data_IF_446936223978
#
_entry.id   IF_446936223978
#
_cell.length_a   1.000
_cell.length_b   1.000
_cell.length_c   1.000
_cell.angle_alpha   90.00
_cell.angle_beta   90.00
_cell.angle_gamma   90.00
#
_symmetry.space_group_name_H-M   'P 1'
#
loop_
_entity.id
_entity.type
_entity.pdbx_description
1 polymer ?
#
# COMPACT_ATOMS: atom_id res chain seq x y z
N UNK A 1 18.50 -21.43 29.75
CA UNK A 1 17.52 -21.49 28.71
C UNK A 1 16.18 -20.77 28.82
N UNK A 2 15.97 -19.12 29.77
CA UNK A 2 14.74 -18.43 29.30
C UNK A 2 15.29 -17.56 28.64
N UNK A 3 16.91 -16.90 27.93
CA UNK A 3 17.33 -16.12 27.21
C UNK A 3 16.90 -16.48 25.66
N UNK A 4 17.21 -17.70 25.57
CA UNK A 4 16.77 -18.13 23.99
C UNK A 4 15.22 -18.29 23.82
N UNK A 5 14.54 -18.36 24.94
CA UNK A 5 12.83 -18.28 24.76
C UNK A 5 12.63 -16.68 25.12
N UNK A 6 13.41 -15.75 25.36
CA UNK A 6 13.18 -14.60 25.41
C UNK A 6 13.41 -13.85 23.78
N UNK A 7 14.64 -14.80 23.07
CA UNK A 7 14.91 -14.04 21.94
C UNK A 7 14.02 -14.76 20.97
N UNK A 8 13.28 -15.93 21.27
CA UNK A 8 12.46 -16.39 19.93
C UNK A 8 11.17 -15.62 20.06
N UNK A 9 10.61 -15.21 21.47
CA UNK A 9 9.71 -14.60 21.13
C UNK A 9 9.39 -13.06 20.95
N UNK A 10 10.33 -12.39 21.01
CA UNK A 10 11.00 -11.23 20.49
C UNK A 10 10.78 -10.77 18.82
N UNK A 11 11.66 -12.29 18.69
CA UNK A 11 11.69 -12.56 17.17
C UNK A 11 10.22 -12.22 16.53
N UNK A 12 9.66 -13.29 16.79
CA UNK A 12 8.09 -13.50 16.44
C UNK A 12 7.26 -12.64 16.93
N UNK A 13 7.49 -11.58 17.80
CA UNK A 13 6.37 -10.11 17.96
C UNK A 13 6.82 -9.02 16.60
N UNK A 14 8.13 -9.08 16.99
CA UNK A 14 9.06 -8.48 15.58
C UNK A 14 8.32 -8.66 14.34
N UNK A 15 8.03 -9.94 14.24
CA UNK A 15 7.11 -10.01 12.76
C UNK A 15 6.23 -9.77 12.46
N UNK A 16 5.05 -10.04 13.62
CA UNK A 16 3.58 -9.41 13.36
C UNK A 16 3.41 -7.99 13.49
N UNK A 17 4.06 -7.33 14.54
CA UNK A 17 3.92 -6.18 14.48
C UNK A 17 4.74 -5.64 12.74
N UNK A 18 5.60 -5.97 12.40
CA UNK A 18 6.07 -5.30 11.42
C UNK A 18 4.73 -5.89 9.91
N UNK A 19 4.57 -6.86 10.11
CA UNK A 19 3.21 -7.50 9.04
C UNK A 19 2.07 -6.49 9.23
N UNK A 20 1.67 -6.55 10.41
CA UNK A 20 0.53 -5.34 10.62
C UNK A 20 0.84 -4.01 10.22
N UNK A 21 1.62 -3.30 10.45
CA UNK A 21 2.28 -2.15 10.35
C UNK A 21 2.34 -1.99 8.42
N UNK A 22 2.54 -2.83 7.81
CA UNK A 22 2.84 -2.99 6.54
C UNK A 22 1.53 -3.19 6.28
N UNK A 23 0.64 -4.35 6.83
CA UNK A 23 -0.57 -4.07 6.15
C UNK A 23 -1.67 -2.43 5.97
N UNK A 24 -1.80 -2.42 7.49
CA UNK A 24 -2.04 -0.88 7.64
C UNK A 24 -1.59 0.41 6.77
N UNK A 25 -0.11 0.32 6.47
CA UNK A 25 0.14 0.95 5.91
C UNK A 25 -0.11 1.25 4.60
N UNK A 26 -0.07 -0.18 3.91
CA UNK A 26 -0.78 -0.98 2.05
C UNK A 26 -1.93 -0.13 1.97
N UNK A 27 -2.79 -0.37 3.05
CA UNK A 27 -4.64 -0.05 3.25
C UNK A 27 -4.85 1.23 3.18
N UNK A 28 -3.79 2.35 3.95
CA UNK A 28 -4.20 3.75 3.73
C UNK A 28 -3.55 4.01 2.43
N UNK A 29 -2.55 4.12 2.08
CA UNK A 29 -1.64 4.18 0.84
C UNK A 29 -2.57 3.78 -0.72
N UNK A 30 -3.33 2.41 -0.32
CA UNK A 30 -4.06 2.25 -1.40
C UNK A 30 -5.52 2.52 -1.28
N UNK A 31 -5.72 2.07 -0.27
CA UNK A 31 -7.42 2.69 0.20
C UNK A 31 -7.94 3.85 0.44
N UNK A 32 -6.99 4.88 1.15
CA UNK A 32 -6.89 6.28 1.83
C UNK A 32 -6.36 7.27 0.57
N UNK A 33 -5.58 6.69 -0.38
CA UNK A 33 -5.51 7.20 -1.94
C UNK A 33 -6.79 7.53 -2.62
N UNK A 34 -7.46 5.93 -3.06
CA UNK A 34 -8.75 5.85 -3.56
C UNK A 34 -9.60 6.18 -3.50
N UNK A 35 -10.08 6.16 -2.24
CA UNK A 35 -10.84 7.08 -1.40
C UNK A 35 -10.65 8.83 -1.72
N UNK A 36 -9.78 9.43 -1.35
CA UNK A 36 -9.49 10.72 -1.66
C UNK A 36 -9.85 11.04 -2.80
N UNK A 37 -9.44 9.99 -4.45
CA UNK A 37 -9.62 10.12 -5.97
C UNK A 37 -10.73 10.15 -6.13
N UNK A 38 -11.28 9.27 -5.43
CA UNK A 38 -13.23 9.40 -5.29
C UNK A 38 -14.28 10.30 -5.11
N UNK A 39 -13.63 10.89 -3.74
CA UNK A 39 -14.11 12.22 -3.22
C UNK A 39 -13.85 13.15 -4.04
N UNK A 40 -12.54 13.39 -4.62
CA UNK A 40 -12.26 14.65 -5.20
C UNK A 40 -12.96 14.91 -6.44
N UNK A 41 -12.94 13.50 -6.90
CA UNK A 41 -14.09 13.37 -8.41
C UNK A 41 -15.74 13.86 -8.01
N UNK A 42 -16.19 14.03 -6.81
CA UNK A 42 -17.67 14.13 -6.56
C UNK A 42 -17.87 12.95 -6.68
N UNK A 43 -17.60 11.42 -6.11
CA UNK A 43 -18.53 10.50 -6.10
C UNK A 43 -18.54 10.24 -4.48
N UNK A 44 -19.64 9.88 -4.03
CA UNK A 44 -19.90 9.69 -2.68
C UNK A 44 -19.45 8.33 -2.54
N UNK A 45 -18.63 7.72 -2.60
CA UNK A 45 -18.21 6.43 -1.48
C UNK A 45 -17.96 6.29 -0.19
N UNK A 46 -17.87 5.61 -0.04
CA UNK A 46 -17.47 4.92 1.73
C UNK A 46 -16.23 4.22 1.98
N UNK A 47 -15.06 4.91 2.94
CA UNK A 47 -14.20 4.64 2.73
C UNK A 47 -13.56 3.21 2.77
N UNK A 48 -14.40 2.02 3.62
CA UNK A 48 -14.37 0.53 3.68
C UNK A 48 -14.78 -0.16 2.21
N UNK A 49 -15.31 1.17 1.02
CA UNK A 49 -16.10 0.49 -0.17
C UNK A 49 -14.58 -0.23 -0.45
N UNK A 50 -14.86 -1.06 -1.28
CA UNK A 50 -13.85 -2.22 -2.92
C UNK A 50 -13.52 -1.19 -3.39
N UNK A 51 -14.53 -0.12 -3.70
CA UNK A 51 -14.00 0.88 -4.80
C UNK A 51 -12.67 1.44 -4.54
N UNK A 52 -12.19 2.03 -3.33
CA UNK A 52 -11.45 2.46 -2.83
C UNK A 52 -10.27 1.58 -3.18
N UNK A 53 -10.15 0.71 -2.40
CA UNK A 53 -9.16 -0.30 -2.69
C UNK A 53 -8.73 -0.07 -4.59
N UNK A 54 -9.60 -0.53 -5.31
CA UNK A 54 -9.60 -0.69 -6.94
C UNK A 54 -8.91 0.45 -7.29
N UNK A 55 -9.71 2.11 -6.89
CA UNK A 55 -9.29 3.14 -7.46
C UNK A 55 -7.74 3.55 -7.19
N UNK A 56 -7.85 3.30 -5.71
CA UNK A 56 -6.31 3.74 -5.45
C UNK A 56 -5.24 2.36 -6.00
N UNK A 57 -5.17 1.15 -5.99
CA UNK A 57 -4.59 0.57 -6.56
C UNK A 57 -4.18 0.73 -8.45
N UNK A 58 -5.33 1.14 -9.19
CA UNK A 58 -5.59 1.73 -10.74
C UNK A 58 -4.62 2.79 -10.81
N UNK A 59 -4.69 3.86 -9.69
CA UNK A 59 -3.61 4.73 -9.69
C UNK A 59 -2.03 4.74 -9.66
N UNK A 60 -1.52 3.70 -8.80
CA UNK A 60 -0.38 3.13 -8.85
C UNK A 60 0.26 2.58 -9.62
N UNK A 61 -0.81 1.55 -10.45
CA UNK A 61 -0.30 1.07 -11.77
C UNK A 61 -0.12 2.04 -12.78
N UNK A 62 -0.75 3.11 -13.01
CA UNK A 62 -1.23 4.03 -14.14
C UNK A 62 0.42 4.67 -13.44
N UNK A 63 0.89 5.17 -12.24
CA UNK A 63 2.36 5.58 -12.06
C UNK A 63 3.27 4.92 -12.64
N UNK A 64 3.22 3.42 -12.31
CA UNK A 64 4.50 2.79 -12.18
C UNK A 64 4.83 2.98 -14.48
N UNK A 65 3.28 2.59 -15.00
CA UNK A 65 3.24 2.20 -15.96
C UNK A 65 3.88 3.92 -16.92
N UNK A 66 3.76 5.08 -16.32
CA UNK A 66 4.23 6.61 -16.83
C UNK A 66 5.56 5.99 -16.35
N UNK A 67 6.03 5.84 -15.15
CA UNK A 67 7.53 5.86 -14.75
C UNK A 67 8.40 4.99 -15.63
N UNK A 68 7.95 3.73 -16.14
CA UNK A 68 8.43 3.27 -17.14
C UNK A 68 8.32 3.37 -18.49
N UNK A 69 7.54 4.20 -19.26
CA UNK A 69 7.14 5.35 -20.43
C UNK A 69 7.89 6.29 -20.53
N UNK A 70 8.09 6.87 -19.33
CA UNK A 70 9.07 7.97 -19.16
C UNK A 70 10.68 7.47 -19.34
N UNK A 71 10.99 5.99 -18.59
CA UNK A 71 12.03 6.06 -18.31
C UNK A 71 12.68 5.13 -19.45
N UNK A 72 11.76 4.81 -20.71
CA UNK A 72 12.05 4.42 -21.95
C UNK A 72 12.37 5.35 -22.94
N UNK A 73 11.86 6.61 -22.71
CA UNK A 73 12.06 7.88 -23.12
C UNK A 73 13.15 8.41 -23.22
N UNK A 74 13.53 8.08 -21.94
CA UNK A 74 14.92 9.08 -21.34
C UNK A 74 16.10 8.05 -21.85
N UNK A 75 16.65 6.57 -21.78
CA UNK A 75 17.11 5.79 -22.28
C UNK A 75 16.33 5.41 -23.67
N UNK A 76 16.69 5.69 -24.66
CA UNK A 76 16.65 4.96 -25.98
C UNK A 76 17.78 4.33 -26.15
N UNK A 77 17.33 3.23 -26.46
CA UNK A 77 18.03 2.40 -27.00
C UNK A 77 19.70 3.19 -28.06
#
# INVERSE_FOLDING_TARGET
MPEEAIGGLLGWTVRVVGYVLVDVVLEILVKGLGYALLRGLGVRTHPESAWCAVVGLAFWFLCMAAAVAIWRHTHPA
#
